data_IF_556676616964
#
_entry.id   IF_556676616964
#
_cell.length_a   1.000
_cell.length_b   1.000
_cell.length_c   1.000
_cell.angle_alpha   90.00
_cell.angle_beta   90.00
_cell.angle_gamma   90.00
#
_symmetry.space_group_name_H-M   'P 1'
#
loop_
_entity.id
_entity.type
_entity.pdbx_description
1 polymer ?
#
# COMPACT_ATOMS: atom_id res chain seq x y z
N UNK A 1 -3.15 25.21 -86.85
CA UNK A 1 -2.61 25.41 -85.83
C UNK A 1 -3.84 25.29 -84.75
N UNK A 2 -4.59 24.24 -84.86
CA UNK A 2 -5.67 23.63 -83.89
C UNK A 2 -5.40 22.15 -83.16
N UNK A 3 -4.04 21.67 -83.64
CA UNK A 3 -3.74 20.31 -82.58
C UNK A 3 -2.73 20.69 -80.98
N UNK A 4 -2.36 22.04 -80.78
CA UNK A 4 -1.21 22.70 -80.22
C UNK A 4 -2.00 22.47 -79.20
N UNK A 5 -3.47 23.73 -79.01
CA UNK A 5 -4.22 23.89 -78.26
C UNK A 5 -4.77 22.61 -77.10
N UNK A 6 -4.90 21.67 -77.76
CA UNK A 6 -5.41 20.28 -77.63
C UNK A 6 -4.42 19.64 -75.86
N UNK A 7 -3.38 19.72 -76.29
CA UNK A 7 -2.41 19.22 -76.18
C UNK A 7 -1.91 19.66 -74.59
N UNK A 8 -1.99 21.11 -74.60
CA UNK A 8 -2.16 22.27 -73.22
C UNK A 8 -3.06 22.07 -72.29
N UNK A 9 -4.44 21.41 -72.47
CA UNK A 9 -5.49 21.50 -71.99
C UNK A 9 -5.18 19.95 -71.06
N UNK A 10 -4.49 19.06 -72.12
CA UNK A 10 -4.69 17.48 -71.31
C UNK A 10 -3.56 17.46 -69.98
N UNK A 11 -2.33 18.41 -70.35
CA UNK A 11 -1.42 18.45 -69.31
C UNK A 11 -1.55 19.29 -67.67
N UNK A 12 -2.80 20.14 -67.95
CA UNK A 12 -3.45 20.63 -66.62
C UNK A 12 -4.19 20.35 -66.07
N UNK A 13 -4.59 18.62 -66.48
CA UNK A 13 -5.77 18.20 -65.64
C UNK A 13 -5.17 16.93 -64.53
N UNK A 14 -3.45 17.19 -64.48
CA UNK A 14 -2.64 15.69 -63.86
C UNK A 14 -2.09 16.59 -62.53
N UNK A 15 -2.47 17.48 -62.62
CA UNK A 15 -1.82 18.58 -61.06
C UNK A 15 -2.61 18.52 -59.98
N UNK A 16 -3.47 17.44 -59.71
CA UNK A 16 -4.41 17.59 -58.41
C UNK A 16 -4.23 15.67 -58.61
N UNK A 17 -3.15 15.50 -57.67
CA UNK A 17 -2.38 14.28 -56.76
C UNK A 17 -1.93 15.05 -55.82
N UNK A 18 -3.06 15.77 -54.72
CA UNK A 18 -2.90 15.96 -53.86
C UNK A 18 -2.72 14.76 -52.76
N UNK A 19 -1.67 14.38 -52.10
CA UNK A 19 -1.00 13.29 -51.20
C UNK A 19 -2.27 14.07 -49.99
N UNK A 20 -3.49 12.88 -50.11
CA UNK A 20 -4.32 12.76 -49.05
C UNK A 20 -3.68 12.01 -48.19
N UNK A 21 -3.11 12.36 -46.94
CA UNK A 21 -3.00 11.63 -45.89
C UNK A 21 -3.76 11.25 -45.44
N UNK A 22 -4.77 10.06 -45.56
CA UNK A 22 -6.25 9.58 -45.29
C UNK A 22 -5.53 8.83 -43.86
N UNK A 23 -5.93 9.73 -42.84
CA UNK A 23 -6.36 8.84 -41.35
C UNK A 23 -7.09 8.36 -41.48
N UNK A 24 -7.65 7.32 -41.05
CA UNK A 24 -8.95 6.99 -40.57
C UNK A 24 -9.56 7.92 -39.00
N UNK A 25 -8.83 8.08 -38.20
CA UNK A 25 -9.30 8.66 -36.99
C UNK A 25 -7.98 9.17 -36.79
N UNK A 26 -7.96 10.35 -35.72
CA UNK A 26 -6.73 11.33 -35.07
C UNK A 26 -6.99 11.12 -33.44
N UNK A 27 -6.39 11.18 -32.95
CA UNK A 27 -6.72 11.09 -31.22
C UNK A 27 -5.05 11.84 -30.42
N UNK A 28 -5.48 11.62 -28.97
CA UNK A 28 -4.20 12.25 -28.18
C UNK A 28 -3.55 10.79 -27.43
N UNK A 29 -2.35 10.84 -27.25
CA UNK A 29 -1.53 10.11 -26.43
C UNK A 29 -2.04 10.44 -25.23
N UNK A 30 -2.07 9.22 -24.04
CA UNK A 30 -2.90 9.12 -22.99
C UNK A 30 -1.59 8.12 -22.14
N UNK A 31 -1.25 8.37 -20.70
CA UNK A 31 -0.66 7.55 -19.91
C UNK A 31 -1.77 7.68 -18.62
N UNK A 32 -0.42 6.54 -18.06
CA UNK A 32 -1.73 6.38 -16.82
C UNK A 32 -1.33 7.13 -15.62
N UNK A 33 -1.93 7.53 -15.06
CA UNK A 33 -1.78 8.77 -14.19
C UNK A 33 -2.37 8.23 -12.88
N UNK A 34 -1.27 8.91 -11.48
CA UNK A 34 -1.42 8.60 -10.18
C UNK A 34 -0.95 9.23 -9.45
N UNK A 35 -2.05 10.01 -8.73
CA UNK A 35 -1.49 11.36 -8.19
C UNK A 35 -1.61 10.64 -6.69
N UNK A 36 -0.57 10.76 -6.08
CA UNK A 36 0.48 10.71 -5.14
C UNK A 36 0.27 11.48 -3.81
N UNK A 37 -0.62 10.92 -2.86
CA UNK A 37 -1.06 11.97 -1.69
C UNK A 37 -0.28 11.60 -0.66
N UNK A 38 -0.34 12.46 0.29
CA UNK A 38 0.27 12.06 1.83
C UNK A 38 -0.82 11.61 2.53
N UNK A 39 -0.44 9.81 3.07
CA UNK A 39 -0.97 9.67 4.14
C UNK A 39 -0.30 9.83 5.81
N UNK A 40 0.08 11.11 5.92
CA UNK A 40 0.24 11.53 7.50
C UNK A 40 -0.11 12.65 7.42
N UNK A 41 -0.39 13.27 8.56
CA UNK A 41 -0.30 15.10 9.02
C UNK A 41 0.90 15.32 9.67
N UNK A 42 1.58 16.57 8.98
CA UNK A 42 2.64 17.35 9.44
C UNK A 42 3.29 18.06 8.60
N UNK A 43 4.35 18.67 8.56
CA UNK A 43 4.97 19.36 7.70
C UNK A 43 6.17 18.05 7.07
N UNK A 44 6.05 18.52 6.12
CA UNK A 44 6.99 17.88 4.66
C UNK A 44 8.37 18.50 5.55
N UNK A 45 9.04 17.31 5.42
CA UNK A 45 10.61 17.36 6.21
C UNK A 45 11.72 17.21 5.19
N UNK A 46 11.32 16.58 4.16
CA UNK A 46 12.27 16.53 2.90
C UNK A 46 10.77 15.93 1.65
N UNK A 47 11.30 16.23 0.35
CA UNK A 47 10.65 15.93 -0.48
C UNK A 47 11.66 15.95 -1.78
N UNK A 48 12.29 15.15 -2.06
CA UNK A 48 13.75 14.92 -3.05
C UNK A 48 12.80 14.21 -4.60
N UNK A 49 11.73 15.27 -5.10
CA UNK A 49 11.96 15.05 -6.54
C UNK A 49 11.76 16.54 -7.37
N UNK A 50 11.66 16.29 -8.48
CA UNK A 50 11.35 17.34 -9.27
C UNK A 50 10.86 16.90 -10.62
N UNK A 51 9.96 17.84 -11.16
CA UNK A 51 9.22 17.87 -12.34
C UNK A 51 10.09 16.76 -13.60
N UNK A 52 9.43 15.61 -14.11
CA UNK A 52 10.62 15.32 -15.49
C UNK A 52 11.61 13.98 -14.65
N UNK A 53 11.53 14.04 -13.34
CA UNK A 53 12.78 12.82 -12.95
C UNK A 53 11.81 11.39 -12.92
N UNK A 54 12.38 10.61 -13.24
CA UNK A 54 12.02 8.62 -13.61
C UNK A 54 12.17 8.36 -12.56
N UNK A 55 11.88 7.77 -11.89
CA UNK A 55 11.34 7.24 -10.32
C UNK A 55 11.11 5.82 -10.65
N UNK A 56 11.35 5.00 -9.72
CA UNK A 56 11.18 3.48 -9.42
C UNK A 56 10.18 3.36 -8.22
N UNK A 57 9.38 2.43 -8.31
CA UNK A 57 8.46 1.93 -7.26
C UNK A 57 9.39 1.16 -5.67
N UNK A 58 8.59 1.76 -4.93
CA UNK A 58 9.34 1.89 -3.43
C UNK A 58 10.25 2.84 -3.18
N UNK A 59 10.96 3.22 -4.31
CA UNK A 59 11.85 4.95 -4.05
C UNK A 59 11.05 5.74 -3.01
N UNK A 60 11.96 6.02 -1.70
CA UNK A 60 11.65 6.75 -0.96
C UNK A 60 11.98 8.74 -1.22
N UNK A 61 11.09 8.98 -1.37
CA UNK A 61 11.15 10.45 -1.78
C UNK A 61 11.39 11.44 -0.45
N UNK A 62 10.86 10.84 0.79
CA UNK A 62 10.94 12.30 1.50
C UNK A 62 10.17 11.70 2.98
N UNK A 63 9.90 12.28 3.56
CA UNK A 63 9.00 11.98 4.84
C UNK A 63 8.30 13.28 5.93
N UNK A 64 7.69 12.86 6.33
CA UNK A 64 6.91 13.91 6.98
C UNK A 64 7.06 13.69 8.21
N UNK A 65 6.90 15.27 9.27
CA UNK A 65 7.88 15.43 10.45
C UNK A 65 6.58 14.35 11.79
N UNK A 66 7.65 13.26 12.05
CA UNK A 66 6.74 11.96 12.56
C UNK A 66 7.52 11.66 14.01
N UNK A 67 8.18 13.12 14.30
CA UNK A 67 8.92 13.17 16.21
C UNK A 67 7.93 12.78 17.05
N UNK A 68 7.42 13.17 16.95
CA UNK A 68 5.84 13.21 18.13
C UNK A 68 5.21 11.60 18.71
N UNK A 69 5.22 11.24 17.25
CA UNK A 69 5.18 9.86 17.09
C UNK A 69 5.91 8.96 17.24
N UNK A 70 7.27 8.79 17.43
CA UNK A 70 8.21 8.28 17.91
C UNK A 70 8.69 8.31 19.25
N UNK A 71 8.75 9.48 20.27
CA UNK A 71 9.09 9.39 21.24
C UNK A 71 7.64 9.21 22.02
N UNK A 72 6.29 9.01 21.59
CA UNK A 72 5.33 8.11 21.67
C UNK A 72 5.67 6.90 21.98
N UNK A 73 6.15 6.41 20.68
CA UNK A 73 6.56 4.97 20.73
C UNK A 73 7.15 4.82 21.75
N UNK A 74 8.40 5.42 22.07
CA UNK A 74 9.64 5.45 23.22
C UNK A 74 8.75 4.82 24.17
N UNK A 75 7.56 6.07 24.52
CA UNK A 75 6.51 6.07 25.84
C UNK A 75 6.32 4.91 26.22
N UNK A 76 5.69 4.14 25.09
CA UNK A 76 4.88 2.86 25.26
C UNK A 76 5.70 2.06 25.18
N UNK A 77 7.29 2.12 24.81
CA UNK A 77 8.40 0.56 25.15
C UNK A 77 8.37 0.68 26.70
N UNK A 78 8.88 1.94 27.14
CA UNK A 78 9.26 1.86 28.33
C UNK A 78 8.23 1.68 29.01
N UNK A 79 6.69 2.00 28.57
CA UNK A 79 5.71 1.05 29.54
C UNK A 79 5.70 -0.23 29.72
N UNK A 80 5.78 -0.84 28.64
CA UNK A 80 5.82 -1.91 28.32
C UNK A 80 6.76 -3.10 29.31
N UNK A 81 8.37 -2.53 29.48
CA UNK A 81 9.44 -3.11 30.33
C UNK A 81 9.13 -2.41 31.35
N UNK A 82 8.20 -1.73 31.54
CA UNK A 82 7.54 -1.86 33.54
C UNK A 82 6.80 -2.76 33.71
N UNK A 83 5.67 -3.00 32.53
CA UNK A 83 4.99 -3.99 32.64
C UNK A 83 5.63 -5.62 33.40
N UNK A 84 6.64 -5.45 32.09
CA UNK A 84 7.43 -7.12 32.84
C UNK A 84 7.94 -6.93 33.73
N UNK A 85 8.49 -6.02 34.14
CA UNK A 85 9.31 -5.63 35.20
C UNK A 85 8.36 -5.99 36.78
N UNK A 86 7.05 -5.92 36.42
CA UNK A 86 6.00 -6.06 37.74
C UNK A 86 5.36 -7.25 37.57
N UNK A 87 5.80 -8.53 36.73
CA UNK A 87 5.38 -9.74 36.62
C UNK A 87 5.65 -10.38 37.87
N UNK A 88 4.79 -10.87 38.91
CA UNK A 88 5.79 -11.83 39.99
C UNK A 88 6.74 -13.29 39.32
N UNK A 89 7.51 -13.13 40.48
CA UNK A 89 8.21 -14.48 40.12
C UNK A 89 7.48 -15.59 40.93
N UNK A 90 6.31 -16.06 39.97
CA UNK A 90 5.65 -17.73 40.99
C UNK A 90 6.23 -18.39 41.32
N UNK A 91 7.48 -18.71 40.94
CA UNK A 91 8.74 -20.01 41.76
C UNK A 91 9.32 -19.22 42.85
N UNK A 92 9.36 -17.75 43.00
CA UNK A 92 10.13 -17.98 44.04
C UNK A 92 9.26 -17.62 45.39
N UNK A 93 7.96 -17.31 44.85
CA UNK A 93 7.09 -16.77 45.90
C UNK A 93 6.56 -18.06 46.30
N UNK A 94 5.94 -19.01 45.99
CA UNK A 94 5.64 -20.21 46.38
C UNK A 94 6.76 -21.38 46.98
N UNK A 95 7.70 -21.02 46.71
CA UNK A 95 8.97 -22.04 47.58
C UNK A 95 8.85 -22.09 48.75
N UNK A 96 8.50 -21.21 49.75
CA UNK A 96 8.53 -21.27 51.38
C UNK A 96 7.05 -21.99 51.62
N UNK A 97 6.22 -22.47 50.60
CA UNK A 97 4.86 -23.12 51.05
C UNK A 97 5.22 -24.66 51.14
N UNK A 98 5.89 -24.41 49.14
CA UNK A 98 6.53 -26.00 49.19
C UNK A 98 7.37 -26.49 49.71
N UNK A 99 8.70 -25.40 50.46
CA UNK A 99 9.18 -26.15 51.87
C UNK A 99 8.25 -26.52 52.93
N UNK A 100 7.67 -25.54 53.46
CA UNK A 100 6.73 -26.53 54.26
C UNK A 100 5.91 -27.33 54.58
N UNK A 101 5.57 -28.06 52.94
CA UNK A 101 5.06 -28.76 52.98
C UNK A 101 6.08 -30.24 52.79
N UNK A 102 6.94 -29.85 52.18
CA UNK A 102 8.28 -31.15 52.16
C UNK A 102 8.32 -31.44 53.85
N UNK A 103 8.74 -30.31 54.34
CA UNK A 103 9.34 -30.36 55.74
C UNK A 103 7.59 -31.65 56.87
N UNK A 104 6.76 -30.56 56.68
CA UNK A 104 5.76 -31.58 57.11
C UNK A 104 5.47 -32.82 56.52
N UNK A 105 5.23 -33.38 55.62
CA UNK A 105 4.96 -34.63 54.92
C UNK A 105 6.29 -35.80 55.42
N UNK A 106 8.03 -35.01 55.54
CA UNK A 106 8.60 -35.66 55.92
C UNK A 106 8.36 -36.30 57.66
N UNK A 107 8.12 -35.13 58.47
CA UNK A 107 7.11 -35.15 59.86
C UNK A 107 6.23 -36.27 59.76
N UNK A 108 5.17 -36.56 58.87
CA UNK A 108 4.31 -37.08 58.34
C UNK A 108 4.54 -38.65 58.59
N UNK A 109 5.74 -38.87 57.38
CA UNK A 109 6.34 -40.02 57.71
C UNK A 109 7.48 -40.78 58.53
N UNK A 110 7.91 -39.68 59.39
CA UNK A 110 8.69 -40.51 60.13
C UNK A 110 7.29 -40.85 61.53
N UNK A 111 6.78 -40.37 61.96
CA UNK A 111 5.31 -40.23 62.79
C UNK A 111 4.67 -41.91 62.71
N UNK A 112 4.49 -42.06 60.98
CA UNK A 112 3.56 -43.07 60.90
C UNK A 112 4.74 -44.56 60.80
N UNK A 113 5.87 -44.11 60.91
CA UNK A 113 6.81 -45.09 61.18
C UNK A 113 7.05 -45.48 62.66
N UNK A 114 6.97 -44.21 63.34
CA UNK A 114 6.55 -44.53 64.93
C UNK A 114 5.47 -45.44 65.35
N UNK A 115 4.06 -44.77 64.57
CA UNK A 115 2.98 -45.80 65.19
C UNK A 115 2.81 -46.98 64.20
N UNK A 116 3.40 -47.43 63.59
CA UNK A 116 3.68 -48.69 62.67
C UNK A 116 4.52 -49.60 64.12
N UNK A 117 5.35 -48.60 64.78
CA UNK A 117 6.68 -49.31 65.73
C UNK A 117 6.21 -49.68 66.75
N UNK A 118 4.24 -48.96 66.91
CA UNK A 118 3.54 -49.20 68.61
C UNK A 118 4.45 -47.84 69.18
N UNK A 119 5.35 -47.21 68.94
CA UNK A 119 5.97 -46.03 69.37
C UNK A 119 5.47 -44.59 69.49
N UNK A 120 4.21 -44.59 68.66
CA UNK A 120 3.77 -43.22 68.40
C UNK A 120 2.15 -43.02 68.44
N UNK A 121 1.82 -42.14 68.50
CA UNK A 121 0.26 -41.87 68.88
C UNK A 121 -0.74 -41.44 66.95
N UNK A 122 -1.52 -42.02 66.81
CA UNK A 122 -2.45 -42.06 65.49
C UNK A 122 -3.22 -40.45 65.08
N UNK A 123 -3.36 -39.95 66.32
CA UNK A 123 -3.97 -38.86 66.23
C UNK A 123 -3.17 -37.32 65.84
N UNK A 124 -1.80 -37.67 66.39
CA UNK A 124 -0.65 -36.73 65.77
C UNK A 124 -0.08 -37.26 64.05
N UNK A 125 -0.47 -38.47 63.70
CA UNK A 125 0.15 -38.76 62.16
C UNK A 125 -1.42 -37.53 61.69
N UNK A 126 -2.49 -38.00 62.40
CA UNK A 126 -3.74 -37.58 61.51
C UNK A 126 -3.94 -35.90 61.71
N UNK A 127 -3.16 -35.03 62.70
CA UNK A 127 -3.14 -33.55 62.71
C UNK A 127 -1.87 -33.33 61.26
N UNK A 128 -1.20 -34.15 61.44
CA UNK A 128 0.15 -33.40 60.53
C UNK A 128 -0.29 -33.62 59.01
N UNK A 129 -1.33 -34.42 58.64
CA UNK A 129 -1.76 -34.72 57.33
C UNK A 129 -2.88 -33.78 57.23
N UNK A 130 -3.93 -33.36 58.33
CA UNK A 130 -4.50 -32.29 58.63
C UNK A 130 -4.15 -31.43 58.12
N UNK A 131 -2.57 -30.90 58.20
CA UNK A 131 -2.15 -29.73 58.20
C UNK A 131 -1.55 -29.50 56.74
N UNK A 132 -0.87 -30.48 56.41
CA UNK A 132 -0.77 -30.63 54.84
C UNK A 132 -1.48 -30.53 53.91
N UNK A 133 -2.91 -30.85 54.60
CA UNK A 133 -4.05 -30.44 53.74
C UNK A 133 -4.35 -28.68 53.38
N UNK A 134 -4.07 -28.06 54.55
CA UNK A 134 -4.33 -26.59 55.15
C UNK A 134 -3.13 -26.25 53.52
N UNK A 135 -1.82 -26.36 54.36
CA UNK A 135 -0.67 -25.87 53.27
C UNK A 135 -1.16 -26.00 51.96
N UNK A 136 -1.19 -27.32 51.22
CA UNK A 136 -1.36 -27.46 49.82
C UNK A 136 -2.80 -26.46 49.11
N UNK A 137 -4.06 -26.29 49.90
CA UNK A 137 -4.99 -25.32 49.72
C UNK A 137 -4.22 -23.93 49.60
N UNK A 138 -3.90 -23.16 50.62
CA UNK A 138 -3.12 -22.37 50.32
C UNK A 138 -1.81 -22.20 49.61
N UNK A 139 -0.89 -23.17 49.30
CA UNK A 139 -0.40 -23.22 47.73
C UNK A 139 -1.35 -22.86 46.84
N UNK A 140 -2.28 -23.80 46.38
CA UNK A 140 -3.08 -23.90 45.47
C UNK A 140 -4.16 -22.13 45.24
N UNK A 141 -4.21 -21.73 46.18
CA UNK A 141 -4.83 -20.29 46.14
C UNK A 141 -3.93 -19.55 46.02
N UNK A 142 -2.42 -18.97 46.24
CA UNK A 142 -1.19 -18.48 46.34
C UNK A 142 -1.01 -18.45 44.96
N UNK A 143 -0.83 -19.99 43.82
CA UNK A 143 -0.79 -20.28 43.17
C UNK A 143 -1.60 -19.21 41.91
N UNK A 144 -3.10 -19.56 41.95
CA UNK A 144 -4.44 -19.19 41.46
C UNK A 144 -4.25 -17.16 41.41
N UNK A 145 -4.06 -16.89 42.28
CA UNK A 145 -3.72 -15.31 42.97
C UNK A 145 -2.35 -15.09 41.68
N UNK A 146 -1.23 -15.82 42.01
CA UNK A 146 -0.33 -15.05 40.78
C UNK A 146 -0.26 -15.65 39.51
N UNK A 147 -0.80 -16.27 39.29
CA UNK A 147 -1.21 -16.46 37.92
C UNK A 147 -2.12 -15.62 37.42
N UNK A 148 -2.97 -15.18 37.97
CA UNK A 148 -4.36 -14.26 37.67
C UNK A 148 -3.56 -13.20 37.38
N UNK A 149 -2.83 -12.89 38.48
CA UNK A 149 -1.78 -11.39 37.87
C UNK A 149 -1.16 -11.01 36.80
N UNK A 150 0.01 -12.45 36.64
CA UNK A 150 0.64 -12.44 35.38
C UNK A 150 -0.48 -12.78 34.16
N UNK A 151 -1.36 -12.60 34.03
CA UNK A 151 -2.04 -13.33 32.70
C UNK A 151 -2.60 -11.68 33.04
N UNK A 152 -3.03 -11.00 33.74
CA UNK A 152 -3.66 -9.97 34.15
C UNK A 152 -2.49 -9.05 33.04
N UNK A 153 -1.28 -9.12 33.91
CA UNK A 153 -0.53 -8.24 33.04
C UNK A 153 0.35 -8.58 31.44
N UNK A 154 -0.02 -10.05 31.39
CA UNK A 154 0.38 -10.34 30.14
C UNK A 154 -1.08 -9.27 29.09
N UNK A 155 -2.03 -9.57 29.63
CA UNK A 155 -3.11 -9.19 28.37
C UNK A 155 -2.76 -7.49 28.20
N UNK A 156 -2.00 -6.48 29.76
CA UNK A 156 -1.69 -5.43 29.67
C UNK A 156 -0.18 -4.96 28.74
N UNK A 157 0.29 -5.85 28.82
CA UNK A 157 1.70 -6.11 27.36
C UNK A 157 1.05 -6.08 26.55
N UNK A 158 0.14 -7.09 26.07
CA UNK A 158 -0.81 -7.19 24.64
C UNK A 158 -0.80 -6.18 24.28
N UNK A 159 -1.74 -5.44 24.84
CA UNK A 159 -2.58 -4.37 24.60
C UNK A 159 -1.07 -2.94 24.09
N UNK A 160 -0.20 -2.81 25.07
CA UNK A 160 0.87 -2.03 24.89
C UNK A 160 1.35 -1.74 23.68
N UNK A 161 1.59 -3.33 23.03
CA UNK A 161 2.08 -3.96 22.11
C UNK A 161 1.36 -3.67 20.76
N UNK A 162 0.33 -3.87 20.58
CA UNK A 162 -0.88 -3.51 19.38
C UNK A 162 -0.69 -1.84 19.18
N UNK A 163 -0.62 -1.31 20.68
CA UNK A 163 -0.70 0.75 20.71
C UNK A 163 1.00 0.58 19.80
N UNK A 164 1.89 -0.05 20.31
CA UNK A 164 3.19 0.31 19.53
C UNK A 164 3.15 -0.11 18.12
N UNK A 165 2.39 -1.23 17.56
CA UNK A 165 2.32 -1.44 16.26
C UNK A 165 1.24 -0.68 15.32
N UNK A 166 0.15 -0.08 15.78
CA UNK A 166 -0.20 0.99 15.39
C UNK A 166 0.62 2.35 15.47
N UNK A 167 1.54 3.15 16.08
CA UNK A 167 2.25 3.78 15.96
C UNK A 167 3.08 3.11 14.97
N UNK A 168 3.44 2.23 14.08
CA UNK A 168 4.59 1.98 13.18
C UNK A 168 4.04 2.18 12.07
N UNK A 169 2.37 1.51 12.16
CA UNK A 169 1.89 2.26 10.96
C UNK A 169 2.08 3.14 10.65
N UNK A 170 1.57 4.43 11.28
CA UNK A 170 1.78 5.91 11.53
C UNK A 170 3.41 6.12 11.17
N UNK A 171 4.14 5.95 11.69
CA UNK A 171 5.36 5.72 11.62
C UNK A 171 5.64 5.46 9.90
N UNK A 172 5.72 4.66 9.39
CA UNK A 172 5.58 4.47 8.20
C UNK A 172 4.48 4.86 7.20
N UNK A 173 3.71 5.62 7.59
CA UNK A 173 2.88 6.68 6.02
C UNK A 173 3.61 8.05 6.56
N UNK A 174 4.54 7.96 7.36
CA UNK A 174 5.21 9.86 7.51
C UNK A 174 5.95 9.67 6.20
N UNK A 175 6.79 7.97 5.54
CA UNK A 175 7.58 8.21 5.03
C UNK A 175 6.78 8.44 3.35
N UNK A 176 7.33 9.51 2.61
CA UNK A 176 7.09 9.44 1.30
C UNK A 176 7.15 8.31 0.28
N UNK A 177 6.71 7.36 -0.21
CA UNK A 177 7.15 6.31 -0.86
C UNK A 177 6.65 6.74 -1.86
N UNK A 178 7.16 6.24 -2.97
CA UNK A 178 6.57 6.45 -4.20
C UNK A 178 5.67 4.66 -5.08
N UNK A 179 4.60 4.60 -5.42
CA UNK A 179 3.90 3.26 -5.73
C UNK A 179 4.27 2.89 -6.96
N UNK A 180 4.50 3.22 -8.06
CA UNK A 180 5.09 3.33 -8.95
C UNK A 180 5.94 3.60 -10.12
N UNK A 181 6.54 2.62 -10.77
CA UNK A 181 7.91 3.69 -11.60
C UNK A 181 7.16 4.05 -12.34
N UNK A 182 7.65 5.55 -13.28
CA UNK A 182 7.13 6.13 -14.34
C UNK A 182 8.09 7.52 -14.02
N UNK A 183 7.75 8.49 -14.55
CA UNK A 183 7.85 9.94 -14.83
C UNK A 183 6.76 11.02 -14.09
N UNK A 184 6.97 12.18 -13.14
CA UNK A 184 6.91 12.83 -12.72
C UNK A 184 6.58 14.06 -13.12
N UNK A 185 4.91 14.25 -13.19
CA UNK A 185 4.43 15.26 -14.07
C UNK A 185 4.20 16.32 -13.71
N UNK A 186 3.57 16.33 -12.10
CA UNK A 186 3.96 17.61 -11.55
C UNK A 186 4.15 17.64 -10.14
N UNK A 187 4.51 18.51 -9.20
CA UNK A 187 4.82 18.38 -8.02
C UNK A 187 3.77 19.39 -7.26
N UNK A 188 3.01 19.21 -6.64
CA UNK A 188 1.94 19.50 -5.52
C UNK A 188 2.57 20.16 -4.30
N UNK A 189 3.54 19.96 -3.95
CA UNK A 189 3.93 20.34 -2.49
C UNK A 189 5.48 20.53 -2.46
N UNK A 190 6.12 21.67 -1.36
CA UNK A 190 7.52 21.63 -1.46
C UNK A 190 7.96 21.27 0.34
N UNK A 191 9.16 21.03 0.54
CA UNK A 191 9.86 20.60 1.27
C UNK A 191 9.04 21.91 2.53
N UNK A 192 8.91 21.87 3.56
CA UNK A 192 8.54 23.14 4.62
C UNK A 192 7.18 23.52 4.81
N UNK A 193 6.23 22.92 3.78
CA UNK A 193 5.00 23.06 3.62
C UNK A 193 4.47 22.05 5.21
N UNK A 194 2.89 22.32 5.24
CA UNK A 194 2.06 21.32 5.71
C UNK A 194 1.37 20.81 4.79
N UNK A 195 1.58 19.28 5.33
CA UNK A 195 0.69 18.29 4.78
C UNK A 195 -0.57 17.52 5.77
N UNK A 196 -1.43 17.06 4.99
CA UNK A 196 -2.51 16.08 5.69
C UNK A 196 -2.99 14.80 5.11
N UNK A 197 -3.24 13.92 5.70
CA UNK A 197 -3.68 12.80 5.20
C UNK A 197 -4.35 12.97 3.56
N UNK A 198 -4.49 12.30 2.64
CA UNK A 198 -5.32 12.66 1.39
C UNK A 198 -4.86 14.34 0.29
N UNK A 199 -4.38 15.12 1.24
CA UNK A 199 -3.37 16.37 0.26
C UNK A 199 -2.30 15.65 -0.89
N UNK A 200 -2.70 16.18 -2.02
CA UNK A 200 -1.80 15.74 -2.99
C UNK A 200 -0.28 16.16 -2.92
N UNK A 201 0.35 15.32 -3.19
CA UNK A 201 2.26 15.37 -3.12
C UNK A 201 2.69 15.60 -4.52
N UNK A 202 2.65 14.73 -5.30
CA UNK A 202 3.13 14.87 -6.38
C UNK A 202 2.29 13.91 -7.83
N UNK A 203 2.35 14.29 -9.25
CA UNK A 203 1.12 12.88 -10.42
C UNK A 203 2.56 12.77 -11.02
N UNK A 204 2.17 11.02 -11.12
CA UNK A 204 3.32 10.24 -11.84
C UNK A 204 2.49 9.81 -12.91
N UNK A 205 3.19 10.03 -13.79
CA UNK A 205 2.63 8.54 -15.05
C UNK A 205 3.89 7.83 -15.00
N UNK A 206 3.25 6.40 -15.54
CA UNK A 206 3.66 5.47 -16.30
C UNK A 206 4.26 5.86 -18.37
N UNK A 207 4.97 6.48 -18.05
CA UNK A 207 5.39 6.98 -19.56
C UNK A 207 5.94 6.00 -20.90
N UNK A 208 6.52 4.84 -20.40
CA UNK A 208 6.80 3.43 -21.38
C UNK A 208 5.45 2.64 -21.77
N UNK A 209 4.15 3.03 -21.01
CA UNK A 209 3.43 2.37 -21.91
C UNK A 209 2.21 3.40 -21.64
N UNK A 210 1.94 4.12 -23.43
CA UNK A 210 0.85 5.38 -23.36
C UNK A 210 0.05 4.66 -24.58
N UNK A 211 -1.49 5.10 -24.27
CA UNK A 211 -2.41 4.47 -24.60
C UNK A 211 -3.21 5.70 -26.00
N UNK A 212 -3.08 5.38 -27.37
CA UNK A 212 -3.78 6.62 -27.82
C UNK A 212 -5.72 6.31 -28.18
N UNK A 213 -6.05 7.44 -27.62
CA UNK A 213 -7.50 7.54 -27.43
C UNK A 213 -7.80 8.00 -29.53
N UNK A 214 -8.40 7.69 -29.71
CA UNK A 214 -8.80 7.99 -30.83
C UNK A 214 -9.92 8.22 -31.09
N UNK A 215 -10.53 9.26 -32.06
CA UNK A 215 -11.91 9.22 -32.48
C UNK A 215 -12.34 9.01 -34.17
N UNK A 216 -12.50 8.08 -34.02
CA UNK A 216 -13.35 7.59 -35.49
C UNK A 216 -14.92 7.91 -35.51
N UNK A 217 -15.13 8.10 -36.89
CA UNK A 217 -16.45 8.12 -37.45
C UNK A 217 -17.49 6.79 -36.95
N UNK A 218 -18.57 7.37 -36.90
CA UNK A 218 -19.69 6.04 -37.06
C UNK A 218 -20.04 5.29 -37.86
N UNK A 219 -19.51 5.36 -39.42
CA UNK A 219 -19.26 4.73 -40.39
C UNK A 219 -17.70 3.94 -40.04
N UNK A 220 -16.87 4.45 -39.89
CA UNK A 220 -15.29 3.79 -39.64
C UNK A 220 -15.76 2.44 -38.22
N UNK A 221 -16.74 3.20 -37.23
CA UNK A 221 -16.70 2.30 -35.65
C UNK A 221 -17.48 0.51 -36.81
N UNK A 222 -18.68 0.74 -37.30
CA UNK A 222 -18.62 -0.44 -37.89
C UNK A 222 -17.47 -1.78 -38.29
N UNK A 223 -16.64 -0.80 -38.70
CA UNK A 223 -15.74 -2.07 -39.34
C UNK A 223 -14.14 -2.32 -38.05
N UNK A 224 -14.61 -1.67 -37.33
CA UNK A 224 -13.49 -1.86 -35.64
C UNK A 224 -13.79 -2.94 -34.91
N UNK A 225 -12.85 -3.98 -34.56
CA UNK A 225 -12.84 -5.09 -33.95
C UNK A 225 -11.66 -4.85 -32.81
N UNK A 226 -12.49 -5.18 -31.27
CA UNK A 226 -11.51 -5.81 -30.26
C UNK A 226 -10.46 -6.37 -31.01
N UNK A 227 -8.82 -6.32 -30.63
CA UNK A 227 -7.86 -6.99 -30.68
C UNK A 227 -7.21 -6.35 -31.99
N UNK A 228 -7.79 -5.90 -32.83
CA UNK A 228 -7.48 -5.52 -34.46
C UNK A 228 -6.20 -4.95 -34.16
N UNK A 229 -5.50 -5.28 -34.99
CA UNK A 229 -3.86 -4.29 -35.56
C UNK A 229 -3.85 -2.76 -36.39
N UNK A 230 -3.68 -1.96 -35.57
CA UNK A 230 -3.98 -0.48 -36.20
C UNK A 230 -2.38 -0.33 -36.34
N UNK A 231 -2.18 0.90 -37.59
CA UNK A 231 -0.99 1.83 -37.31
C UNK A 231 -1.35 3.42 -37.01
N UNK A 232 -0.31 3.14 -36.17
CA UNK A 232 -0.44 4.95 -35.63
C UNK A 232 0.59 5.74 -35.56
N UNK A 233 0.14 7.02 -36.70
CA UNK A 233 1.27 7.60 -36.71
C UNK A 233 1.29 9.18 -35.77
N UNK A 234 2.53 9.39 -35.38
CA UNK A 234 3.39 10.58 -34.54
C UNK A 234 4.06 11.38 -35.27
N UNK A 235 3.02 12.79 -35.10
CA UNK A 235 4.29 13.70 -35.57
C UNK A 235 5.59 14.40 -35.00
N UNK A 236 6.38 13.54 -35.76
CA UNK A 236 8.08 13.86 -35.72
C UNK A 236 8.68 15.52 -35.86
N UNK A 237 7.74 16.40 -35.44
CA UNK A 237 8.43 17.59 -35.92
C UNK A 237 8.93 17.47 -37.43
N UNK A 238 10.01 18.34 -37.89
CA UNK A 238 10.01 18.31 -39.34
C UNK A 238 11.07 17.44 -39.77
N UNK A 239 10.90 15.97 -39.16
CA UNK A 239 10.98 14.89 -40.32
C UNK A 239 9.68 14.40 -40.22
N UNK A 240 8.72 14.27 -40.33
CA UNK A 240 7.28 14.25 -40.69
C UNK A 240 6.72 13.34 -39.86
N UNK A 241 6.23 12.04 -39.99
CA UNK A 241 5.43 10.96 -38.80
C UNK A 241 6.31 9.75 -38.82
N UNK A 242 6.03 9.49 -37.46
CA UNK A 242 7.19 8.17 -36.99
C UNK A 242 6.00 6.66 -37.11
N UNK A 243 5.79 5.95 -37.58
CA UNK A 243 5.14 4.88 -37.72
C UNK A 243 4.90 4.11 -36.45
N UNK A 244 3.68 3.58 -35.56
CA UNK A 244 3.89 2.73 -34.36
C UNK A 244 3.01 1.71 -34.46
N UNK A 245 3.13 0.82 -34.58
CA UNK A 245 2.37 -0.63 -34.31
C UNK A 245 1.09 -0.43 -33.51
N UNK A 246 0.06 -0.44 -32.99
CA UNK A 246 -1.28 -0.83 -32.28
C UNK A 246 -2.05 -1.55 -32.16
N UNK A 247 -2.61 -1.63 -31.08
CA UNK A 247 -4.02 -2.31 -30.93
C UNK A 247 -4.99 -1.95 -30.42
N UNK A 248 -6.13 -2.10 -30.96
CA UNK A 248 -7.53 -2.00 -30.19
C UNK A 248 -7.79 -2.52 -29.13
N UNK A 249 -8.09 -2.00 -28.18
CA UNK A 249 -8.17 -2.98 -26.44
C UNK A 249 -9.51 -2.69 -25.95
N UNK A 250 -10.03 -1.42 -26.42
CA UNK A 250 -11.48 -0.78 -25.97
C UNK A 250 -12.16 0.06 -27.01
N UNK A 251 -13.39 -0.34 -26.94
CA UNK A 251 -14.50 0.70 -27.88
C UNK A 251 -15.42 0.93 -26.89
N UNK A 252 -15.57 2.40 -26.59
CA UNK A 252 -16.81 3.38 -25.92
C UNK A 252 -18.40 2.62 -26.31
N UNK A 253 -18.81 2.53 -25.77
CA UNK A 253 -20.28 1.85 -25.69
C UNK A 253 -21.32 3.65 -25.61
N UNK A 254 -20.46 4.40 -25.76
CA UNK A 254 -21.52 5.54 -25.49
C UNK A 254 -20.46 6.97 -26.32
N UNK A 255 -21.47 7.30 -27.20
CA UNK A 255 -21.30 8.78 -28.31
C UNK A 255 -20.57 9.95 -27.82
N UNK A 256 -19.31 9.87 -27.40
CA UNK A 256 -18.75 11.57 -26.88
C UNK A 256 -18.36 12.39 -28.24
N UNK A 257 -18.58 13.66 -27.72
CA UNK A 257 -17.99 14.81 -28.34
C UNK A 257 -16.47 14.63 -28.66
N UNK A 258 -15.72 14.77 -29.34
CA UNK A 258 -14.31 15.15 -29.71
C UNK A 258 -14.02 16.48 -29.27
N UNK A 259 -12.41 16.22 -28.06
CA UNK A 259 -12.87 17.80 -27.13
C UNK A 259 -11.96 18.44 -28.13
N UNK A 260 -12.15 20.21 -28.01
CA UNK A 260 -11.88 21.00 -28.30
C UNK A 260 -10.75 21.20 -29.20
N UNK A 261 -9.11 20.33 -28.66
CA UNK A 261 -8.17 20.55 -28.59
C UNK A 261 -7.61 19.61 -29.85
N UNK A 262 -8.82 18.57 -30.02
CA UNK A 262 -8.51 17.50 -31.24
C UNK A 262 -8.48 18.35 -32.54
N UNK A 263 -8.26 18.89 -33.29
CA UNK A 263 -8.94 19.48 -34.62
C UNK A 263 -8.57 18.49 -35.83
N UNK A 264 -9.78 17.77 -36.17
CA UNK A 264 -10.01 17.06 -37.57
C UNK A 264 -10.32 18.22 -38.36
N UNK A 265 -9.84 17.87 -39.69
CA UNK A 265 -9.99 19.17 -40.68
C UNK A 265 -11.31 19.83 -41.54
N UNK A 266 -12.11 18.41 -41.33
CA UNK A 266 -13.25 18.49 -41.14
C UNK A 266 -14.51 18.30 -40.96
N UNK A 267 -14.14 18.83 -38.96
CA UNK A 267 -15.40 17.90 -38.07
C UNK A 267 -15.58 19.01 -36.85
N UNK A 268 -16.46 19.64 -37.61
CA UNK A 268 -17.11 20.79 -36.22
C UNK A 268 -18.52 20.54 -36.00
N UNK A 269 -18.94 19.15 -35.93
CA UNK A 269 -20.68 18.46 -35.69
C UNK A 269 -21.08 17.19 -35.73
N UNK A 270 -19.92 16.57 -35.59
CA UNK A 270 -20.25 15.22 -35.53
C UNK A 270 -19.81 14.67 -34.27
N UNK A 271 -21.09 13.74 -33.56
CA UNK A 271 -20.83 12.74 -32.35
C UNK A 271 -20.02 11.59 -32.73
N UNK A 272 -18.96 11.32 -32.12
CA UNK A 272 -18.11 10.05 -32.11
C UNK A 272 -18.35 9.58 -30.87
N UNK A 273 -18.03 8.35 -31.58
CA UNK A 273 -17.66 6.83 -30.06
C UNK A 273 -16.04 7.04 -29.71
N UNK A 274 -16.18 6.92 -28.47
CA UNK A 274 -14.56 6.85 -27.56
C UNK A 274 -13.72 5.68 -28.08
N UNK A 275 -12.74 5.89 -28.40
CA UNK A 275 -11.58 4.28 -28.72
C UNK A 275 -10.46 4.74 -28.59
N UNK A 276 -10.01 3.74 -26.78
CA UNK A 276 -8.78 3.93 -26.61
C UNK A 276 -8.08 2.51 -27.56
N UNK A 277 -6.89 2.95 -28.53
CA UNK A 277 -6.28 1.91 -29.03
C UNK A 277 -4.70 1.93 -28.37
N UNK A 278 -3.88 1.01 -28.34
CA UNK A 278 -2.54 1.14 -27.36
C UNK A 278 -1.33 0.74 -28.23
N UNK A 279 -0.43 1.69 -28.13
CA UNK A 279 0.98 1.60 -28.43
C UNK A 279 2.08 0.66 -27.95
N UNK A 280 2.94 0.05 -28.80
CA UNK A 280 4.10 -0.44 -28.15
C UNK A 280 5.20 0.66 -27.29
N UNK A 281 5.93 0.17 -26.38
CA UNK A 281 6.98 1.36 -26.05
C UNK A 281 7.70 1.91 -26.65
N UNK A 282 7.88 2.53 -26.78
CA UNK A 282 9.21 3.46 -27.43
C UNK A 282 10.63 2.76 -26.90
#
# INVERSE_FOLDING_TARGET
MKPILLFSLALALSACSGNKNDFDATGAFESTEIIVSSEANGKIMELNLQEGDRLEAGAVLGYVDSMQLYLRKKQLEAGLRSVDIRKPDIRKQIASLEQQIAVARSEQQRMENLVKAKAGNQKQVDDIVNNIKVLQKQLDAQYSTLHKTTSGADAEAESIVYQIMQLDDQLQKSRIVNPQSGTVLVKYAEPGEVTAAGKPLYKIADTDLLYLRAYPTAEQLTQLKLGQRVRVFADFGEKGQKEYPGTITWISEKSEFTPKGIQTKNERANLFEDRTIWGSPF
#
